data_IF_450480154726
#
_entry.id   IF_450480154726
#
_cell.length_a   1.000
_cell.length_b   1.000
_cell.length_c   1.000
_cell.angle_alpha   90.00
_cell.angle_beta   90.00
_cell.angle_gamma   90.00
#
_symmetry.space_group_name_H-M   'P 1'
#
loop_
_entity.id
_entity.type
_entity.pdbx_description
1 polymer ?
#
# COMPACT_ATOMS: atom_id res chain seq x y z
N UNK A 1 -13.52 28.93 -19.50
CA UNK A 1 -14.12 27.91 -18.65
C UNK A 1 -13.86 26.39 -19.39
N UNK A 2 -12.99 26.01 -18.56
CA UNK A 2 -13.17 24.73 -19.17
C UNK A 2 -13.53 23.83 -18.27
N UNK A 3 -14.26 22.87 -17.97
CA UNK A 3 -14.76 21.78 -16.97
C UNK A 3 -14.06 20.69 -17.52
N UNK A 4 -13.23 19.58 -17.12
CA UNK A 4 -12.72 18.29 -17.37
C UNK A 4 -13.40 17.66 -16.62
N UNK A 5 -14.70 16.56 -17.04
CA UNK A 5 -14.86 15.30 -16.81
C UNK A 5 -14.31 13.99 -16.86
N UNK A 6 -13.42 13.62 -16.06
CA UNK A 6 -12.57 12.25 -16.65
C UNK A 6 -12.78 11.02 -15.73
N UNK A 7 -12.82 9.96 -16.82
CA UNK A 7 -13.64 8.39 -16.85
C UNK A 7 -12.91 8.03 -15.94
N UNK A 8 -14.10 7.21 -14.84
CA UNK A 8 -13.85 5.78 -14.82
C UNK A 8 -13.13 4.67 -14.89
N UNK A 9 -12.18 4.19 -14.24
CA UNK A 9 -11.40 3.10 -14.49
C UNK A 9 -10.81 2.22 -13.16
N UNK A 10 -12.04 1.00 -13.68
CA UNK A 10 -11.47 0.07 -12.81
C UNK A 10 -9.99 -0.95 -13.19
N UNK A 11 -9.12 -0.78 -12.01
CA UNK A 11 -8.10 -1.31 -12.02
C UNK A 11 -7.66 -2.80 -11.55
N UNK A 12 -7.51 -3.52 -12.43
CA UNK A 12 -7.31 -4.84 -11.53
C UNK A 12 -5.65 -4.82 -11.71
N UNK A 13 -5.02 -5.27 -10.09
CA UNK A 13 -3.76 -5.54 -10.14
C UNK A 13 -3.82 -6.96 -9.63
N UNK A 14 -2.64 -7.67 -10.32
CA UNK A 14 -2.16 -8.82 -10.33
C UNK A 14 -0.97 -9.25 -9.18
N UNK A 15 -0.55 -9.38 -7.76
CA UNK A 15 0.50 -9.20 -7.29
C UNK A 15 1.19 -11.12 -7.74
N UNK A 16 2.55 -10.89 -7.90
CA UNK A 16 2.80 -12.31 -7.81
C UNK A 16 3.73 -12.98 -6.91
N UNK A 17 3.39 -13.22 -5.86
CA UNK A 17 3.93 -13.67 -4.66
C UNK A 17 5.24 -14.73 -4.74
N UNK A 18 6.28 -14.14 -4.48
CA UNK A 18 8.16 -14.80 -4.50
C UNK A 18 8.57 -15.34 -3.54
N UNK A 19 8.76 -16.79 -3.13
CA UNK A 19 9.21 -17.13 -1.88
C UNK A 19 10.84 -16.29 -2.04
N UNK A 20 10.68 -15.55 -0.65
CA UNK A 20 12.66 -15.06 -0.32
C UNK A 20 12.67 -15.28 0.78
N UNK A 21 14.06 -16.45 0.94
CA UNK A 21 14.58 -16.84 2.31
C UNK A 21 15.58 -15.74 2.46
N UNK A 22 15.54 -15.28 3.49
CA UNK A 22 16.65 -14.19 4.25
C UNK A 22 17.69 -15.16 5.24
N UNK A 23 19.02 -15.73 4.98
CA UNK A 23 20.23 -16.06 5.79
C UNK A 23 20.04 -15.09 6.75
N UNK A 24 21.09 -15.95 8.07
CA UNK A 24 21.00 -15.83 9.16
C UNK A 24 21.73 -14.68 9.91
N UNK A 25 21.44 -13.88 10.70
CA UNK A 25 21.77 -12.68 11.98
C UNK A 25 23.13 -13.19 12.59
N UNK A 26 24.04 -12.96 13.08
CA UNK A 26 25.23 -12.29 14.08
C UNK A 26 24.63 -12.18 15.26
N UNK A 27 25.11 -12.54 15.99
CA UNK A 27 24.47 -12.00 17.54
C UNK A 27 25.67 -11.71 18.07
N UNK A 28 25.33 -10.56 18.58
CA UNK A 28 26.62 -9.46 19.36
C UNK A 28 27.37 -10.23 20.17
N UNK A 29 27.67 -11.75 20.78
CA UNK A 29 28.08 -12.85 20.83
C UNK A 29 29.18 -13.51 20.10
N UNK A 30 29.17 -13.21 18.43
CA UNK A 30 29.80 -14.26 17.80
C UNK A 30 28.60 -15.13 17.35
N UNK A 31 27.88 -15.78 18.07
CA UNK A 31 26.87 -17.11 17.61
C UNK A 31 26.26 -16.63 16.62
N UNK A 32 25.93 -17.43 15.25
CA UNK A 32 25.23 -17.40 14.41
C UNK A 32 24.27 -17.73 14.76
N UNK A 33 22.80 -17.56 14.74
CA UNK A 33 21.82 -17.72 15.50
C UNK A 33 21.10 -18.19 14.14
N UNK A 34 20.58 -19.23 13.53
CA UNK A 34 19.62 -19.38 11.98
C UNK A 34 18.70 -18.57 12.58
N UNK A 35 18.13 -17.23 11.92
CA UNK A 35 17.22 -16.69 11.86
C UNK A 35 16.80 -16.35 10.76
N UNK A 36 15.38 -17.41 9.83
CA UNK A 36 14.77 -17.73 8.90
C UNK A 36 14.04 -17.05 8.38
N UNK A 37 13.38 -16.19 7.76
CA UNK A 37 11.93 -15.74 8.12
C UNK A 37 11.89 -16.25 6.68
N UNK A 38 10.28 -16.83 6.66
CA UNK A 38 10.24 -17.25 5.41
C UNK A 38 8.47 -16.25 4.77
N UNK A 39 9.12 -15.55 3.33
CA UNK A 39 8.08 -14.62 2.93
C UNK A 39 7.16 -15.71 2.08
N UNK A 40 6.30 -16.80 2.44
CA UNK A 40 5.65 -17.61 1.52
C UNK A 40 4.82 -16.88 1.14
N UNK A 41 5.11 -17.31 -0.06
CA UNK A 41 3.83 -17.22 -1.50
C UNK A 41 2.27 -17.94 -1.11
N UNK A 42 1.17 -17.21 -1.29
CA UNK A 42 -0.20 -17.76 -1.07
C UNK A 42 -0.17 -19.29 -1.37
N UNK A 43 0.44 -19.79 -2.51
CA UNK A 43 0.23 -21.38 -2.13
C UNK A 43 1.21 -22.21 -1.42
N UNK A 44 1.94 -22.00 -0.93
CA UNK A 44 2.39 -22.83 -0.03
C UNK A 44 1.80 -23.57 1.32
N UNK A 45 2.11 -24.79 2.09
CA UNK A 45 1.94 -25.44 2.43
C UNK A 45 1.92 -24.47 3.85
N UNK A 46 3.18 -24.18 4.64
CA UNK A 46 2.91 -23.02 5.62
C UNK A 46 1.67 -21.91 5.04
N UNK A 47 1.09 -21.15 4.52
CA UNK A 47 0.44 -20.26 4.32
C UNK A 47 -0.77 -20.26 4.71
N UNK A 48 -1.50 -21.49 3.74
CA UNK A 48 -2.54 -22.63 4.36
C UNK A 48 -2.46 -23.30 6.23
N UNK A 49 -1.09 -23.40 6.36
CA UNK A 49 -1.20 -24.14 7.94
C UNK A 49 -1.65 -23.04 8.55
N UNK A 50 -0.67 -21.80 8.45
CA UNK A 50 -1.69 -20.22 8.98
C UNK A 50 -2.98 -19.71 8.88
N UNK A 51 -3.52 -20.59 7.84
CA UNK A 51 -5.15 -20.43 7.13
C UNK A 51 -5.24 -18.86 6.50
N UNK A 52 -4.60 -18.20 5.90
CA UNK A 52 -4.29 -17.48 4.95
C UNK A 52 -5.26 -17.75 3.78
N UNK A 53 -6.32 -16.84 3.61
CA UNK A 53 -6.57 -17.07 2.50
C UNK A 53 -5.80 -16.97 1.10
N UNK A 54 -6.48 -17.31 0.06
CA UNK A 54 -5.76 -17.16 -1.32
C UNK A 54 -5.96 -15.31 -1.98
N UNK A 55 -5.34 -15.31 -2.50
CA UNK A 55 -5.20 -13.35 -2.91
C UNK A 55 -6.26 -13.44 -3.61
N UNK A 56 -6.69 -12.47 -3.87
CA UNK A 56 -7.72 -11.66 -4.37
C UNK A 56 -6.90 -10.73 -5.33
N UNK A 57 -7.27 -10.66 -6.13
CA UNK A 57 -7.40 -9.25 -7.39
C UNK A 57 -7.13 -8.20 -6.86
N UNK A 58 -6.52 -7.19 -6.21
CA UNK A 58 -6.64 -5.50 -5.87
C UNK A 58 -7.53 -4.83 -6.91
N UNK A 59 -8.89 -4.44 -6.56
CA UNK A 59 -9.49 -3.52 -7.64
C UNK A 59 -9.26 -1.72 -6.64
N UNK A 60 -9.62 -1.28 -7.70
CA UNK A 60 -9.66 0.59 -7.55
C UNK A 60 -10.48 1.02 -8.69
N UNK A 61 -11.02 2.10 -7.71
CA UNK A 61 -12.11 3.03 -8.50
C UNK A 61 -11.61 4.38 -8.19
N UNK A 62 -11.36 5.16 -9.12
CA UNK A 62 -10.43 6.41 -9.47
C UNK A 62 -12.23 7.83 -9.87
N UNK A 63 -12.02 8.61 -8.89
CA UNK A 63 -13.07 9.46 -9.82
C UNK A 63 -12.03 10.94 -9.57
N UNK A 64 -12.29 11.70 -10.50
CA UNK A 64 -11.90 12.79 -10.98
C UNK A 64 -12.68 14.34 -11.66
N UNK A 65 -12.55 15.20 -11.01
CA UNK A 65 -13.03 16.42 -11.64
C UNK A 65 -12.03 17.76 -11.71
N UNK A 66 -11.79 18.42 -12.77
CA UNK A 66 -10.87 19.14 -12.71
C UNK A 66 -11.85 20.61 -13.42
N UNK A 67 -11.26 21.72 -12.57
CA UNK A 67 -11.74 23.01 -13.09
C UNK A 67 -10.21 24.19 -13.74
N UNK A 68 -10.21 24.53 -15.19
CA UNK A 68 -9.55 25.35 -15.03
C UNK A 68 -9.77 26.60 -15.69
N UNK A 69 -9.76 27.76 -15.04
CA UNK A 69 -9.74 29.63 -15.50
C UNK A 69 -8.70 30.12 -15.82
N UNK A 70 -9.13 31.08 -16.89
CA UNK A 70 -8.05 32.37 -17.07
C UNK A 70 -8.91 33.89 -16.61
N UNK A 71 -8.88 34.54 -15.34
CA UNK A 71 -10.02 35.61 -15.56
C UNK A 71 -9.16 36.61 -15.73
N UNK A 72 -8.08 36.74 -16.03
CA UNK A 72 -7.63 37.88 -16.30
C UNK A 72 -6.22 37.32 -17.60
N UNK A 73 -5.78 38.10 -18.56
CA UNK A 73 -4.87 37.75 -19.68
C UNK A 73 -3.65 37.25 -18.91
N UNK A 74 -3.30 37.85 -17.40
CA UNK A 74 -2.08 37.58 -16.77
C UNK A 74 -2.29 36.68 -15.80
N UNK A 75 -3.23 36.05 -15.51
CA UNK A 75 -3.42 34.84 -14.67
C UNK A 75 -4.41 33.49 -14.98
N UNK A 76 -3.53 32.44 -14.63
CA UNK A 76 -4.61 31.43 -14.46
C UNK A 76 -4.87 30.38 -13.66
N UNK A 77 -5.25 29.82 -12.83
CA UNK A 77 -5.76 28.84 -11.94
C UNK A 77 -6.25 27.62 -12.79
N UNK A 78 -5.95 26.39 -11.82
CA UNK A 78 -6.38 25.38 -12.07
C UNK A 78 -6.51 24.44 -10.66
N UNK A 79 -7.64 23.67 -10.47
CA UNK A 79 -8.32 23.16 -9.49
C UNK A 79 -8.70 21.41 -9.73
N UNK A 80 -8.14 20.54 -9.21
CA UNK A 80 -7.99 19.11 -9.86
C UNK A 80 -8.85 18.44 -8.30
N UNK A 81 -9.89 18.16 -8.21
CA UNK A 81 -10.06 17.12 -7.13
C UNK A 81 -9.97 15.65 -7.60
N UNK A 82 -10.20 15.17 -6.48
CA UNK A 82 -9.91 13.00 -7.01
C UNK A 82 -10.15 12.43 -5.75
N UNK A 83 -10.71 11.59 -6.03
CA UNK A 83 -11.43 10.12 -4.97
C UNK A 83 -10.98 9.02 -5.61
N UNK A 84 -10.17 8.49 -4.59
CA UNK A 84 -10.27 6.86 -4.62
C UNK A 84 -10.03 6.23 -3.98
N UNK A 85 -11.16 4.85 -4.13
CA UNK A 85 -11.43 3.85 -3.37
C UNK A 85 -10.26 2.68 -4.15
N UNK A 86 -9.41 1.48 -3.32
CA UNK A 86 -8.61 0.65 -2.92
C UNK A 86 -8.96 -0.65 -2.24
N UNK A 87 -9.65 -1.32 -2.60
CA UNK A 87 -10.18 -2.65 -2.19
C UNK A 87 -9.24 -3.78 -2.30
N UNK A 88 -9.82 -4.49 -1.19
CA UNK A 88 -8.83 -6.30 -1.64
C UNK A 88 -7.25 -5.81 -1.18
N UNK A 89 -6.49 -4.39 -0.61
CA UNK A 89 -4.95 -4.35 -0.57
C UNK A 89 -4.52 -5.10 -0.19
N UNK A 90 -3.22 -5.68 -0.80
CA UNK A 90 -2.42 -6.82 -0.82
C UNK A 90 -1.32 -6.37 0.52
N UNK A 91 -1.08 -6.48 1.37
CA UNK A 91 -0.40 -6.33 2.55
C UNK A 91 0.34 -7.41 3.13
N UNK A 92 1.47 -7.27 3.44
CA UNK A 92 2.57 -7.69 3.71
C UNK A 92 2.01 -8.12 5.34
N UNK A 93 1.69 -9.26 5.78
CA UNK A 93 1.87 -9.08 7.42
C UNK A 93 2.89 -9.06 8.40
N UNK A 94 2.76 -9.01 9.29
CA UNK A 94 4.00 -9.08 10.54
C UNK A 94 4.24 -10.48 10.37
N UNK A 95 5.34 -10.62 11.24
CA UNK A 95 6.05 -12.08 11.17
C UNK A 95 5.52 -12.49 12.22
N UNK A 96 5.17 -13.71 11.91
CA UNK A 96 4.79 -14.95 12.76
C UNK A 96 6.08 -15.66 13.53
N UNK A 97 6.34 -15.74 14.24
CA UNK A 97 7.95 -16.63 15.45
C UNK A 97 7.39 -17.10 16.13
N UNK A 98 8.49 -18.53 15.95
CA UNK A 98 7.91 -19.60 16.67
C UNK A 98 8.74 -19.41 18.20
N UNK A 99 9.12 -17.94 18.81
CA UNK A 99 8.83 -17.71 20.17
C UNK A 99 8.23 -17.31 20.55
N UNK A 100 6.72 -17.22 20.39
CA UNK A 100 5.26 -17.20 20.46
C UNK A 100 4.98 -18.65 20.66
N UNK A 101 4.15 -19.10 21.73
CA UNK A 101 3.98 -20.34 21.88
C UNK A 101 3.11 -20.48 21.11
N UNK A 102 1.93 -19.53 20.42
CA UNK A 102 0.61 -19.20 19.95
C UNK A 102 1.00 -20.08 18.37
N UNK A 103 2.01 -19.66 17.86
CA UNK A 103 2.82 -19.75 16.13
C UNK A 103 3.74 -20.98 16.41
N UNK A 104 4.16 -21.37 17.25
CA UNK A 104 4.99 -22.39 17.87
C UNK A 104 4.70 -23.79 17.06
N UNK A 105 3.46 -24.06 17.26
CA UNK A 105 3.02 -25.31 16.79
C UNK A 105 2.93 -25.67 15.44
N UNK A 106 2.34 -24.15 15.14
CA UNK A 106 1.98 -24.16 13.46
C UNK A 106 3.34 -24.16 12.90
N UNK A 107 4.24 -23.78 13.51
CA UNK A 107 5.60 -23.85 12.60
C UNK A 107 6.21 -24.72 12.80
N UNK A 108 6.41 -25.94 13.80
CA UNK A 108 6.84 -27.04 14.62
C UNK A 108 6.87 -27.52 12.82
N UNK A 109 5.97 -27.95 12.02
CA UNK A 109 6.15 -28.56 11.18
C UNK A 109 7.20 -28.35 9.86
N UNK A 110 7.87 -27.25 10.02
CA UNK A 110 8.60 -26.22 9.07
C UNK A 110 9.82 -26.12 9.92
N UNK A 111 10.47 -26.13 11.04
CA UNK A 111 11.67 -26.35 11.57
C UNK A 111 12.89 -27.25 10.87
N UNK A 112 12.38 -28.39 10.64
CA UNK A 112 13.78 -28.78 9.72
C UNK A 112 13.67 -28.34 8.34
N UNK A 113 13.04 -27.61 7.91
CA UNK A 113 13.43 -26.52 7.08
C UNK A 113 14.20 -24.98 7.36
N UNK A 114 14.75 -25.11 8.71
CA UNK A 114 14.98 -24.23 9.24
C UNK A 114 14.01 -22.62 9.42
N UNK A 115 12.59 -23.06 9.30
CA UNK A 115 11.73 -22.04 9.63
C UNK A 115 11.56 -21.84 10.82
N UNK A 116 12.16 -20.33 11.34
CA UNK A 116 12.15 -19.68 12.68
C UNK A 116 10.80 -18.70 12.76
N UNK A 117 10.40 -18.08 11.60
CA UNK A 117 9.18 -17.31 11.32
C UNK A 117 9.10 -17.49 10.02
N UNK A 118 7.70 -16.77 10.06
CA UNK A 118 6.51 -16.62 8.88
C UNK A 118 6.28 -15.27 8.61
N UNK A 119 6.16 -15.05 7.25
CA UNK A 119 5.44 -13.47 6.90
C UNK A 119 4.98 -13.60 5.74
N UNK A 120 3.12 -13.07 5.51
CA UNK A 120 2.31 -13.92 4.23
C UNK A 120 2.04 -12.55 3.48
N UNK A 121 1.47 -12.64 2.10
CA UNK A 121 0.77 -11.33 1.71
C UNK A 121 -0.43 -11.73 1.76
N UNK A 122 -1.56 -10.75 2.17
CA UNK A 122 -2.98 -11.16 2.09
C UNK A 122 -3.60 -9.73 1.97
N UNK A 123 -4.85 -10.14 1.22
CA UNK A 123 -5.86 -9.32 1.05
C UNK A 123 -6.47 -8.62 2.59
N UNK A 124 -6.14 -7.70 3.20
CA UNK A 124 -6.13 -6.79 4.66
C UNK A 124 -6.67 -5.76 5.03
N UNK A 125 -6.27 -4.91 4.20
CA UNK A 125 -6.75 -3.44 3.91
C UNK A 125 -7.70 -2.70 3.13
N UNK A 126 -8.62 -2.61 3.20
CA UNK A 126 -9.40 -1.07 2.45
C UNK A 126 -8.98 0.10 2.40
N UNK A 127 -8.66 1.33 1.63
CA UNK A 127 -7.99 1.97 1.63
C UNK A 127 -9.46 3.72 0.93
N UNK A 128 -9.49 4.45 1.24
CA UNK A 128 -10.10 5.73 0.45
C UNK A 128 -8.99 6.95 0.55
N UNK A 129 -9.03 7.82 -0.44
CA UNK A 129 -7.54 8.51 -0.75
C UNK A 129 -8.75 9.63 -1.46
N UNK A 130 -8.95 10.81 -0.83
CA UNK A 130 -9.48 12.10 -1.89
C UNK A 130 -8.34 13.02 -1.14
N UNK A 131 -8.36 13.83 -2.57
CA UNK A 131 -7.32 15.33 -2.69
C UNK A 131 -7.85 16.62 -3.52
N UNK A 132 -7.22 17.15 -3.65
CA UNK A 132 -7.61 18.74 -4.00
C UNK A 132 -5.89 19.04 -5.24
N UNK A 133 -5.38 19.20 -6.13
CA UNK A 133 -4.51 19.63 -6.32
C UNK A 133 -4.79 21.36 -7.04
N UNK A 134 -4.04 22.36 -6.93
CA UNK A 134 -4.26 23.55 -6.93
C UNK A 134 -2.98 24.36 -7.54
N UNK A 135 -3.27 25.01 -8.49
CA UNK A 135 -1.98 25.47 -9.50
C UNK A 135 -2.31 26.49 -10.00
N UNK A 136 -1.69 27.94 -9.75
CA UNK A 136 -1.67 29.23 -9.77
C UNK A 136 -0.82 29.55 -10.77
N UNK A 137 -0.84 30.14 -11.32
CA UNK A 137 0.15 31.24 -12.62
C UNK A 137 -0.17 32.67 -12.44
N UNK A 138 0.67 33.03 -12.55
CA UNK A 138 0.89 34.68 -12.41
C UNK A 138 2.00 35.31 -13.51
N UNK A 139 1.95 36.22 -14.55
CA UNK A 139 3.15 36.83 -14.80
C UNK A 139 2.59 38.46 -14.63
N UNK A 140 3.75 39.26 -14.70
CA UNK A 140 3.96 40.54 -14.52
C UNK A 140 5.05 41.49 -15.36
N UNK A 141 4.57 42.31 -15.97
CA UNK A 141 6.32 43.19 -16.48
C UNK A 141 6.61 43.43 -14.79
N UNK A 142 8.25 43.59 -15.19
CA UNK A 142 8.56 44.32 -13.63
C UNK A 142 10.28 45.13 -14.33
N UNK A 143 10.12 46.28 -14.50
CA UNK A 143 10.93 47.09 -14.96
C UNK A 143 11.09 46.83 -16.52
N UNK A 144 12.30 46.53 -17.46
CA UNK A 144 12.52 45.73 -18.67
C UNK A 144 12.63 44.44 -18.78
N UNK A 145 11.85 43.83 -17.35
CA UNK A 145 12.03 42.14 -17.53
C UNK A 145 10.64 41.74 -17.06
N UNK A 146 10.49 40.01 -17.52
CA UNK A 146 9.32 39.61 -16.86
C UNK A 146 9.05 39.17 -15.63
N UNK A 147 8.64 39.19 -14.40
CA UNK A 147 8.45 38.32 -13.47
C UNK A 147 6.97 37.36 -13.94
N UNK A 148 7.66 35.99 -13.77
CA UNK A 148 6.72 35.08 -13.67
C UNK A 148 6.46 34.48 -12.36
N UNK A 149 5.04 33.68 -11.31
CA UNK A 149 5.09 33.57 -10.24
C UNK A 149 4.49 32.11 -10.55
N UNK A 150 4.78 31.15 -10.18
CA UNK A 150 3.62 29.52 -10.03
C UNK A 150 3.52 29.40 -8.58
N UNK A 151 2.30 29.25 -8.18
CA UNK A 151 2.11 28.77 -6.99
C UNK A 151 1.24 27.33 -7.12
N UNK A 152 2.06 26.31 -6.33
CA UNK A 152 0.87 24.82 -6.56
C UNK A 152 0.71 24.60 -5.07
N UNK A 153 -0.62 23.95 -4.90
CA UNK A 153 -0.90 23.52 -3.57
C UNK A 153 -1.36 21.94 -3.96
N UNK A 154 -0.87 20.93 -2.86
CA UNK A 154 -1.61 19.33 -2.83
C UNK A 154 -2.37 19.44 -1.80
N UNK A 155 -3.38 19.39 -1.50
CA UNK A 155 -3.96 18.36 0.04
C UNK A 155 -4.05 16.81 -0.47
N UNK A 156 -3.41 16.00 0.73
CA UNK A 156 -4.32 14.78 0.36
C UNK A 156 -4.16 14.01 1.38
N UNK A 157 -5.87 13.33 1.53
CA UNK A 157 -5.96 12.71 2.94
C UNK A 157 -6.08 11.08 2.26
N UNK A 158 -5.60 10.31 3.31
CA UNK A 158 -5.85 8.54 3.29
C UNK A 158 -5.93 8.32 4.42
N UNK A 159 -6.93 7.62 4.59
CA UNK A 159 -7.92 6.95 5.50
C UNK A 159 -7.77 5.18 4.92
N UNK A 160 -7.37 3.87 5.97
CA UNK A 160 -7.42 2.87 6.49
C UNK A 160 -9.02 2.88 6.49
N UNK A 161 -10.02 2.64 5.63
CA UNK A 161 -11.80 2.37 5.69
C UNK A 161 -11.81 1.05 6.58
N UNK A 162 -11.59 -0.48 6.56
CA UNK A 162 -11.40 -1.59 6.86
C UNK A 162 -9.98 -1.97 6.81
N UNK A 163 -10.05 -3.11 8.03
CA UNK A 163 -8.82 -4.01 8.14
C UNK A 163 -9.75 -5.36 8.38
N UNK A 164 -9.21 -6.14 7.35
CA UNK A 164 -10.14 -7.73 7.06
C UNK A 164 -9.07 -8.81 7.52
N UNK A 165 -9.11 -8.84 8.60
CA UNK A 165 -8.05 -10.07 8.96
C UNK A 165 -8.39 -11.08 8.70
N UNK A 166 -7.54 -11.92 8.15
CA UNK A 166 -7.37 -13.74 8.11
C UNK A 166 -8.24 -14.39 8.94
N UNK A 167 -9.03 -15.02 8.72
CA UNK A 167 -9.89 -16.36 9.99
C UNK A 167 -8.75 -16.88 11.02
N UNK A 168 -7.83 -17.48 9.87
CA UNK A 168 -6.82 -18.07 10.45
C UNK A 168 -6.25 -17.36 11.69
N UNK A 169 -5.79 -16.16 11.29
CA UNK A 169 -5.03 -15.52 12.62
C UNK A 169 -6.19 -14.82 13.25
N UNK A 170 -7.20 -14.69 13.05
CA UNK A 170 -7.80 -14.08 14.27
C UNK A 170 -8.14 -15.11 15.65
N UNK A 171 -8.00 -16.47 15.09
CA UNK A 171 -8.11 -17.92 16.58
C UNK A 171 -6.60 -17.78 17.20
N UNK A 172 -5.65 -17.04 16.89
CA UNK A 172 -4.37 -16.72 17.68
C UNK A 172 -4.15 -15.65 18.66
N UNK A 173 -5.28 -14.75 18.88
CA UNK A 173 -5.45 -13.94 19.93
C UNK A 173 -6.17 -14.07 21.08
N UNK A 174 -6.62 -15.62 21.51
CA UNK A 174 -7.62 -15.70 22.31
C UNK A 174 -6.49 -17.10 22.91
#
# INVERSE_FOLDING_TARGET
MILFLMLIHPIKIKEKSQVIFRPAYRSGNGDIVPNQVLTANNKSSVTKAFGIAALKEETSVNFSGGFTARPHPKFSITADAYFITIDDRIVLTSRFTDGNPAFASILAPFKDAGVSQAQFFSNAVDTETKGVDIVAAFFTPLGEGKLDINLAANFTDTEVTSINVPSGLARARM
#
